data_IF_783289630068
#
_entry.id   IF_783289630068
#
_cell.length_a   1.000
_cell.length_b   1.000
_cell.length_c   1.000
_cell.angle_alpha   90.00
_cell.angle_beta   90.00
_cell.angle_gamma   90.00
#
_symmetry.space_group_name_H-M   'P 1'
#
loop_
_entity.id
_entity.type
_entity.pdbx_description
1 polymer ?
#
# COMPACT_ATOMS: atom_id res chain seq x y z
N UNK A 1 -51.58 -59.40 -38.62
CA UNK A 1 -50.79 -58.21 -38.13
C UNK A 1 -49.57 -58.80 -39.36
N UNK A 2 -49.81 -57.66 -40.47
CA UNK A 2 -48.73 -57.85 -41.46
C UNK A 2 -47.51 -56.82 -41.24
N UNK A 3 -46.85 -57.50 -41.69
CA UNK A 3 -45.07 -56.73 -41.20
C UNK A 3 -45.13 -54.90 -41.41
N UNK A 4 -46.06 -54.62 -42.60
CA UNK A 4 -46.50 -53.61 -42.79
C UNK A 4 -47.07 -52.48 -41.73
N UNK A 5 -47.37 -53.07 -40.93
CA UNK A 5 -48.44 -52.44 -39.66
C UNK A 5 -47.61 -52.60 -38.80
N UNK A 6 -46.86 -53.20 -38.79
CA UNK A 6 -45.49 -53.50 -37.12
C UNK A 6 -44.46 -52.06 -38.26
N UNK A 7 -44.23 -51.90 -39.18
CA UNK A 7 -43.35 -50.98 -39.07
C UNK A 7 -43.88 -49.38 -39.14
N UNK A 8 -44.85 -48.93 -39.66
CA UNK A 8 -45.80 -48.29 -39.42
C UNK A 8 -46.14 -47.62 -38.34
N UNK A 9 -46.56 -48.58 -37.06
CA UNK A 9 -46.41 -48.35 -35.53
C UNK A 9 -45.18 -47.92 -34.93
N UNK A 10 -44.01 -48.88 -35.43
CA UNK A 10 -42.92 -48.55 -34.44
C UNK A 10 -42.26 -46.96 -35.57
N UNK A 11 -42.75 -46.42 -36.88
CA UNK A 11 -42.18 -45.50 -37.44
C UNK A 11 -42.93 -44.03 -36.57
N UNK A 12 -44.17 -44.19 -36.36
CA UNK A 12 -45.47 -43.22 -35.85
C UNK A 12 -44.63 -43.17 -34.55
N UNK A 13 -44.01 -44.08 -33.53
CA UNK A 13 -43.75 -44.01 -32.49
C UNK A 13 -42.45 -43.04 -32.43
N UNK A 14 -41.72 -43.21 -33.19
CA UNK A 14 -40.28 -42.83 -33.49
C UNK A 14 -40.35 -41.48 -33.41
N UNK A 15 -41.30 -41.33 -34.66
CA UNK A 15 -41.72 -39.86 -34.85
C UNK A 15 -42.78 -39.13 -34.00
N UNK A 16 -43.55 -39.64 -32.73
CA UNK A 16 -43.99 -38.93 -31.73
C UNK A 16 -42.59 -38.94 -30.57
N UNK A 17 -41.73 -39.79 -30.44
CA UNK A 17 -40.49 -39.24 -29.66
C UNK A 17 -39.57 -38.08 -29.88
N UNK A 18 -39.47 -37.95 -31.03
CA UNK A 18 -38.64 -37.49 -32.21
C UNK A 18 -39.45 -35.77 -32.03
N UNK A 19 -40.67 -35.59 -31.81
CA UNK A 19 -41.32 -34.50 -31.49
C UNK A 19 -41.49 -33.78 -30.51
N UNK A 20 -41.18 -34.72 -29.27
CA UNK A 20 -41.04 -34.02 -28.01
C UNK A 20 -40.19 -33.60 -27.67
N UNK A 21 -38.67 -34.23 -28.52
CA UNK A 21 -36.92 -33.70 -28.34
C UNK A 21 -36.64 -32.62 -29.50
N UNK A 22 -37.39 -32.44 -30.36
CA UNK A 22 -36.95 -31.57 -31.35
C UNK A 22 -37.91 -30.24 -31.34
N UNK A 23 -38.67 -30.19 -31.35
CA UNK A 23 -40.34 -29.57 -31.13
C UNK A 23 -40.57 -29.60 -29.20
N UNK A 24 -40.10 -29.91 -28.57
CA UNK A 24 -40.09 -29.47 -26.82
C UNK A 24 -40.88 -27.65 -27.09
N UNK A 25 -41.94 -27.77 -26.15
CA UNK A 25 -42.37 -26.28 -25.81
C UNK A 25 -41.70 -25.20 -25.27
N UNK A 26 -40.56 -24.87 -26.10
CA UNK A 26 -39.58 -23.32 -25.58
C UNK A 26 -40.26 -22.33 -25.37
N UNK A 27 -41.81 -22.01 -25.96
CA UNK A 27 -42.58 -21.44 -24.88
C UNK A 27 -42.29 -20.97 -23.64
N UNK A 28 -42.52 -22.06 -22.81
CA UNK A 28 -42.35 -22.72 -21.05
C UNK A 28 -40.47 -22.30 -20.71
N UNK A 29 -39.99 -23.14 -21.60
CA UNK A 29 -38.18 -23.06 -21.22
C UNK A 29 -37.99 -20.94 -21.38
N UNK A 30 -38.35 -20.74 -22.63
CA UNK A 30 -38.00 -18.90 -22.66
C UNK A 30 -38.64 -18.43 -21.53
N UNK A 31 -39.68 -18.44 -20.95
CA UNK A 31 -40.60 -18.14 -19.90
C UNK A 31 -39.62 -18.07 -18.67
N UNK A 32 -39.45 -19.02 -18.28
CA UNK A 32 -38.41 -19.89 -17.20
C UNK A 32 -36.75 -19.35 -17.58
N UNK A 33 -36.59 -19.02 -18.44
CA UNK A 33 -35.22 -18.76 -18.92
C UNK A 33 -34.35 -17.79 -17.91
N UNK A 34 -35.07 -16.97 -17.56
CA UNK A 34 -34.76 -15.60 -16.75
C UNK A 34 -34.37 -15.87 -15.22
N UNK A 35 -35.26 -16.95 -14.60
CA UNK A 35 -34.95 -17.85 -13.50
C UNK A 35 -33.33 -18.79 -13.45
N UNK A 36 -33.63 -19.61 -14.91
CA UNK A 36 -32.42 -20.25 -15.08
C UNK A 36 -30.79 -19.70 -15.04
N UNK A 37 -31.28 -18.56 -15.71
CA UNK A 37 -29.93 -17.41 -15.57
C UNK A 37 -29.51 -17.03 -14.40
N UNK A 38 -30.65 -16.64 -13.44
CA UNK A 38 -30.28 -15.99 -12.23
C UNK A 38 -29.29 -17.24 -11.32
N UNK A 39 -30.15 -18.48 -11.52
CA UNK A 39 -29.75 -19.39 -10.45
C UNK A 39 -28.76 -20.04 -11.00
N UNK A 40 -28.36 -20.52 -12.19
CA UNK A 40 -27.01 -21.29 -13.07
C UNK A 40 -25.90 -20.13 -13.45
N UNK A 41 -26.31 -19.04 -13.39
CA UNK A 41 -24.88 -18.07 -13.74
C UNK A 41 -25.12 -16.97 -13.13
N UNK A 42 -25.79 -16.33 -12.73
CA UNK A 42 -25.61 -14.91 -12.10
C UNK A 42 -25.16 -15.10 -10.25
N UNK A 43 -26.04 -15.94 -9.93
CA UNK A 43 -26.03 -16.41 -8.44
C UNK A 43 -24.54 -17.05 -8.36
N UNK A 44 -24.23 -17.82 -8.79
CA UNK A 44 -23.06 -18.03 -8.54
C UNK A 44 -21.64 -17.17 -9.07
N UNK A 45 -21.85 -16.93 -10.34
CA UNK A 45 -21.13 -15.45 -10.55
C UNK A 45 -20.74 -14.44 -8.74
N UNK A 46 -21.58 -13.93 -8.74
CA UNK A 46 -21.68 -13.22 -7.74
C UNK A 46 -21.39 -13.78 -5.83
N UNK A 47 -21.92 -14.87 -6.18
CA UNK A 47 -21.39 -15.84 -5.10
C UNK A 47 -19.44 -16.27 -5.28
N UNK A 48 -18.78 -16.50 -6.06
CA UNK A 48 -17.31 -16.36 -6.41
C UNK A 48 -17.01 -15.02 -6.01
N UNK A 49 -17.67 -13.64 -6.61
CA UNK A 49 -17.01 -12.52 -6.87
C UNK A 49 -16.81 -11.96 -5.08
N UNK A 50 -17.93 -12.49 -4.64
CA UNK A 50 -18.02 -12.46 -2.75
C UNK A 50 -16.81 -13.01 -2.17
N UNK A 51 -16.46 -14.62 -2.33
CA UNK A 51 -15.58 -15.44 -2.03
C UNK A 51 -14.42 -14.34 -2.53
N UNK A 52 -14.16 -14.40 -3.64
CA UNK A 52 -12.80 -13.89 -4.17
C UNK A 52 -12.66 -12.23 -3.51
N UNK A 53 -13.30 -11.76 -2.59
CA UNK A 53 -13.43 -10.26 -2.22
C UNK A 53 -13.04 -10.88 -0.76
N UNK A 54 -13.65 -11.16 -0.46
CA UNK A 54 -13.57 -11.62 1.14
C UNK A 54 -12.18 -12.47 1.53
N UNK A 55 -11.55 -12.90 0.74
CA UNK A 55 -10.52 -14.09 0.54
C UNK A 55 -9.42 -12.61 0.25
N UNK A 56 -9.48 -11.67 -0.81
CA UNK A 56 -8.51 -10.60 -1.16
C UNK A 56 -7.98 -9.83 0.48
N UNK A 57 -9.74 -9.66 1.31
CA UNK A 57 -9.42 -8.85 2.28
C UNK A 57 -8.26 -9.75 3.74
N UNK A 58 -8.62 -11.15 3.44
CA UNK A 58 -7.64 -11.49 4.27
C UNK A 58 -6.67 -11.74 4.35
N UNK A 59 -6.50 -11.95 2.91
CA UNK A 59 -5.25 -12.64 2.59
C UNK A 59 -4.15 -11.32 2.26
N UNK A 60 -4.76 -9.90 2.22
CA UNK A 60 -4.15 -8.90 2.33
C UNK A 60 -3.20 -8.56 3.55
N UNK A 61 -1.72 -8.62 2.71
CA UNK A 61 -0.80 -8.07 3.96
C UNK A 61 -1.00 -6.69 4.57
N UNK A 62 -1.89 -6.45 5.88
CA UNK A 62 -1.84 -5.38 6.82
C UNK A 62 -0.26 -5.48 6.75
N UNK A 63 -0.24 -4.01 5.89
CA UNK A 63 1.57 -3.28 5.98
C UNK A 63 1.76 -3.32 7.69
N UNK A 64 2.41 -3.51 8.12
CA UNK A 64 2.58 -2.86 9.63
C UNK A 64 3.38 -1.85 9.18
N UNK A 65 2.41 -1.20 10.63
CA UNK A 65 2.53 0.47 10.75
C UNK A 65 4.28 0.53 10.89
N UNK A 66 4.52 1.59 9.58
CA UNK A 66 6.13 2.03 9.43
C UNK A 66 6.46 1.85 11.63
N UNK A 67 7.23 1.56 11.52
CA UNK A 67 8.06 1.73 13.17
C UNK A 67 9.19 2.72 13.13
N UNK A 68 8.56 3.78 13.44
CA UNK A 68 9.10 5.02 13.48
C UNK A 68 10.22 5.04 14.51
N UNK A 69 11.38 4.27 13.84
CA UNK A 69 12.85 4.50 14.18
C UNK A 69 13.21 5.66 14.41
N UNK A 70 13.15 6.43 15.79
CA UNK A 70 13.93 7.54 15.73
C UNK A 70 15.32 7.49 15.55
N UNK A 71 15.84 8.37 14.61
CA UNK A 71 17.06 8.60 14.16
C UNK A 71 18.04 9.02 15.72
N UNK A 72 18.65 7.83 16.12
CA UNK A 72 19.34 7.82 17.19
C UNK A 72 20.59 8.48 16.57
N UNK A 73 21.77 9.05 17.65
CA UNK A 73 22.28 9.93 17.49
C UNK A 73 23.77 9.27 16.21
N UNK A 74 23.70 9.78 15.08
CA UNK A 74 24.53 9.07 13.98
C UNK A 74 26.19 10.07 14.27
N UNK A 75 27.24 9.25 13.67
CA UNK A 75 28.41 9.57 13.54
C UNK A 75 28.43 10.11 12.19
N UNK A 76 28.76 11.34 12.92
CA UNK A 76 29.54 12.86 11.31
C UNK A 76 30.15 12.04 10.34
N UNK A 77 29.39 12.04 8.81
CA UNK A 77 30.55 11.99 7.55
C UNK A 77 31.63 12.80 7.71
N UNK A 78 33.09 11.66 7.61
CA UNK A 78 34.52 12.39 7.16
C UNK A 78 34.33 12.91 6.03
N UNK A 79 34.91 14.15 6.01
CA UNK A 79 34.73 14.77 4.54
C UNK A 79 36.41 14.49 3.95
N UNK A 80 36.48 14.81 2.75
CA UNK A 80 37.68 14.76 2.06
C UNK A 80 39.00 15.54 2.47
N UNK A 81 38.63 16.29 3.35
CA UNK A 81 39.53 16.79 4.30
C UNK A 81 40.39 16.32 5.08
N UNK A 82 39.22 15.07 5.81
CA UNK A 82 39.99 14.08 6.53
C UNK A 82 39.56 14.63 8.23
N UNK A 83 38.60 15.20 8.04
CA UNK A 83 37.94 15.90 9.52
C UNK A 83 36.30 15.67 9.09
N UNK A 84 36.02 15.83 10.60
CA UNK A 84 34.16 15.72 10.96
C UNK A 84 33.51 16.65 9.67
N UNK A 85 32.17 16.14 8.88
CA UNK A 85 31.52 17.02 8.68
C UNK A 85 30.12 17.45 9.01
N UNK A 86 29.63 18.48 9.73
CA UNK A 86 28.77 18.59 10.59
C UNK A 86 27.18 19.38 9.70
N UNK A 87 26.82 18.94 9.13
CA UNK A 87 25.52 19.39 8.51
C UNK A 87 24.85 21.15 9.45
N UNK A 88 24.40 21.67 8.71
CA UNK A 88 23.46 22.80 9.26
C UNK A 88 22.07 22.81 9.76
N UNK A 89 22.12 23.32 10.95
CA UNK A 89 20.60 23.01 11.00
C UNK A 89 20.09 21.45 12.13
N UNK A 90 21.63 21.06 12.38
CA UNK A 90 21.30 19.73 12.88
C UNK A 90 22.21 19.91 14.37
N UNK A 91 21.94 19.63 15.71
CA UNK A 91 23.14 19.33 16.71
C UNK A 91 24.19 18.58 16.49
N UNK A 92 25.24 18.85 17.06
CA UNK A 92 26.43 17.78 16.93
C UNK A 92 27.34 18.30 18.03
N UNK A 93 27.83 17.16 18.32
CA UNK A 93 29.16 16.78 19.34
C UNK A 93 30.70 16.58 18.48
N UNK A 94 31.30 17.96 18.74
CA UNK A 94 32.72 17.88 17.98
C UNK A 94 33.91 17.10 18.15
N UNK A 95 33.56 16.91 19.78
CA UNK A 95 34.44 15.85 20.28
C UNK A 95 33.93 14.37 19.86
N UNK A 96 32.91 14.13 19.92
CA UNK A 96 32.78 12.85 19.67
C UNK A 96 32.83 12.35 18.59
N UNK A 97 31.93 13.61 17.28
CA UNK A 97 32.15 13.67 16.25
C UNK A 97 30.62 12.79 16.08
N UNK A 98 29.30 13.22 16.80
CA UNK A 98 28.14 12.57 16.88
C UNK A 98 27.25 13.68 16.54
N UNK A 99 26.27 13.55 15.45
CA UNK A 99 25.08 14.88 14.85
C UNK A 99 24.13 13.48 15.69
N UNK A 100 23.11 14.65 16.46
CA UNK A 100 21.87 14.29 17.09
C UNK A 100 20.55 14.56 16.63
N UNK A 101 19.46 14.33 16.75
CA UNK A 101 17.98 14.66 16.46
C UNK A 101 17.58 16.27 16.45
N UNK A 102 17.15 17.00 15.57
CA UNK A 102 16.67 18.39 16.12
C UNK A 102 15.68 18.19 17.88
N UNK A 103 16.49 19.30 18.71
CA UNK A 103 16.25 19.48 19.73
C UNK A 103 16.65 18.45 21.00
N UNK A 104 17.64 18.06 20.63
CA UNK A 104 18.88 17.60 21.77
C UNK A 104 19.34 18.42 22.10
N UNK A 105 20.15 19.33 23.38
CA UNK A 105 21.17 19.87 23.66
C UNK A 105 22.58 19.31 24.58
N UNK A 106 22.50 17.91 24.74
CA UNK A 106 23.56 17.37 25.38
C UNK A 106 23.64 16.32 24.57
N UNK A 107 25.50 15.98 24.51
CA UNK A 107 26.10 14.60 24.25
C UNK A 107 25.44 13.79 25.35
N UNK A 108 24.68 12.59 24.67
CA UNK A 108 24.90 11.26 25.55
C UNK A 108 25.94 10.56 26.00
N UNK A 109 27.38 10.81 24.97
CA UNK A 109 28.47 10.38 25.61
C UNK A 109 29.29 11.14 26.69
N UNK A 110 29.28 12.50 26.35
CA UNK A 110 30.63 13.41 26.91
C UNK A 110 29.82 14.40 27.84
N UNK A 111 28.79 14.64 27.82
CA UNK A 111 27.61 14.81 28.58
C UNK A 111 27.79 16.65 28.33
N UNK A 112 28.88 16.70 27.22
CA UNK A 112 28.51 18.27 27.09
C UNK A 112 27.55 19.20 26.28
N UNK A 113 27.32 20.63 25.82
CA UNK A 113 26.17 21.24 25.02
C UNK A 113 26.46 21.15 24.19
N UNK A 114 25.68 20.78 22.97
CA UNK A 114 25.61 20.73 21.67
C UNK A 114 25.64 21.93 20.70
N UNK A 115 26.12 21.53 19.94
CA UNK A 115 26.68 23.07 19.03
C UNK A 115 25.69 22.91 17.66
N UNK A 116 25.09 24.02 16.88
CA UNK A 116 23.98 24.07 16.23
C UNK A 116 24.86 24.88 15.27
N UNK A 117 25.00 24.60 13.99
CA UNK A 117 25.31 25.64 13.08
C UNK A 117 24.05 26.21 12.09
N UNK A 118 23.74 27.45 12.18
CA UNK A 118 22.96 28.25 11.61
C UNK A 118 23.23 28.32 9.91
N UNK A 119 21.99 27.85 9.28
CA UNK A 119 21.61 27.09 8.16
C UNK A 119 22.09 28.55 7.09
N UNK A 120 21.67 30.08 7.14
CA UNK A 120 21.94 31.01 6.89
C UNK A 120 22.53 31.58 6.97
N UNK A 121 24.07 31.58 8.31
CA UNK A 121 25.15 32.75 7.71
C UNK A 121 25.92 31.83 8.58
N UNK A 122 25.77 30.24 8.93
CA UNK A 122 27.08 29.40 9.33
C UNK A 122 27.83 29.35 10.65
N UNK A 123 27.34 30.16 11.19
CA UNK A 123 27.81 30.80 12.56
C UNK A 123 27.47 29.54 13.53
N UNK A 124 28.51 29.31 14.05
CA UNK A 124 28.37 27.75 15.49
C UNK A 124 27.34 28.55 16.72
N UNK A 125 26.82 27.82 16.83
CA UNK A 125 26.07 28.35 18.81
C UNK A 125 25.69 26.87 19.18
N UNK A 126 25.64 27.40 20.69
CA UNK A 126 25.04 25.96 21.67
C UNK A 126 23.05 26.07 21.13
N UNK A 127 23.18 24.93 21.09
CA UNK A 127 21.80 23.98 20.70
C UNK A 127 20.45 24.44 21.44
N UNK A 128 20.75 25.14 22.87
CA UNK A 128 19.72 25.71 24.04
C UNK A 128 19.43 27.25 23.19
N UNK A 129 19.80 27.76 22.60
CA UNK A 129 19.95 29.08 22.19
C UNK A 129 19.37 28.59 20.66
N UNK A 130 17.98 29.13 21.15
CA UNK A 130 17.12 29.06 19.57
C UNK A 130 17.19 30.08 18.80
N UNK A 131 17.37 31.27 18.89
CA UNK A 131 18.10 32.28 17.87
C UNK A 131 19.22 32.45 17.69
N UNK A 132 19.40 33.45 16.75
CA UNK A 132 20.85 33.30 15.79
C UNK A 132 21.27 34.48 16.27
N UNK A 133 21.99 34.77 17.02
CA UNK A 133 22.60 36.18 17.65
C UNK A 133 23.27 37.40 16.36
N UNK A 134 23.86 36.81 15.32
CA UNK A 134 24.27 37.13 13.64
C UNK A 134 23.23 37.64 13.43
N UNK A 135 22.46 36.26 12.70
CA UNK A 135 21.63 36.91 11.40
C UNK A 135 19.84 37.13 11.97
N UNK A 136 19.46 36.83 12.66
CA UNK A 136 18.30 37.04 13.70
C UNK A 136 17.42 35.38 13.81
N UNK A 137 17.98 34.14 12.55
CA UNK A 137 17.13 33.17 12.65
C UNK A 137 16.97 32.64 13.71
N UNK A 138 15.57 32.46 13.86
CA UNK A 138 15.57 31.71 15.08
C UNK A 138 14.77 29.92 14.60
N UNK A 139 15.42 29.15 15.10
CA UNK A 139 15.75 27.73 14.70
C UNK A 139 15.23 27.37 16.34
N UNK A 140 13.84 27.35 16.13
CA UNK A 140 12.66 26.41 16.97
C UNK A 140 13.29 24.76 17.25
N UNK A 141 14.22 24.57 17.34
CA UNK A 141 14.49 23.23 17.60
C UNK A 141 13.15 22.36 18.19
N UNK A 142 11.82 22.77 17.84
CA UNK A 142 10.99 22.38 18.85
C UNK A 142 11.60 20.57 18.16
N UNK A 143 11.62 19.05 18.84
CA UNK A 143 11.29 18.15 18.56
C UNK A 143 10.13 17.87 17.87
N UNK A 144 9.91 17.78 16.51
CA UNK A 144 9.26 17.57 15.39
C UNK A 144 8.35 16.52 16.19
N UNK A 145 6.80 16.98 16.35
CA UNK A 145 6.08 15.88 17.23
C UNK A 145 6.48 14.78 16.69
N UNK A 146 6.28 13.53 17.25
CA UNK A 146 6.63 12.52 16.33
C UNK A 146 5.56 11.97 15.55
N UNK A 147 5.67 11.63 14.41
CA UNK A 147 4.92 11.39 13.51
C UNK A 147 4.44 12.52 12.35
N UNK A 148 5.58 13.15 11.91
CA UNK A 148 5.23 14.06 10.37
C UNK A 148 6.33 13.53 9.64
N UNK A 149 6.99 12.48 9.01
CA UNK A 149 7.42 12.39 8.28
C UNK A 149 6.94 12.11 6.67
N UNK A 150 7.21 12.78 5.78
CA UNK A 150 6.33 12.96 4.54
C UNK A 150 5.93 11.30 3.89
N UNK A 151 4.86 11.15 4.21
CA UNK A 151 4.54 9.67 3.54
C UNK A 151 5.25 9.36 2.01
N UNK A 152 6.70 8.56 2.29
CA UNK A 152 6.76 8.13 0.67
C UNK A 152 5.54 7.33 0.51
N UNK A 153 5.10 8.33 -1.09
CA UNK A 153 3.86 7.95 -1.60
C UNK A 153 4.89 6.25 -2.21
N UNK A 154 3.72 5.11 -1.80
CA UNK A 154 4.58 3.97 -1.84
C UNK A 154 3.89 3.83 -3.60
N UNK A 155 5.12 3.44 -4.80
CA UNK A 155 4.84 3.91 -6.16
C UNK A 155 3.69 2.87 -6.70
N UNK A 156 3.15 3.22 -7.51
CA UNK A 156 2.01 2.94 -7.78
C UNK A 156 2.13 1.12 -7.89
N UNK A 157 1.00 0.35 -7.64
CA UNK A 157 0.87 -1.07 -7.36
C UNK A 157 1.62 -1.69 -8.78
N UNK A 158 2.50 -2.29 -8.10
CA UNK A 158 2.85 -3.60 -9.05
C UNK A 158 2.03 -4.18 -9.87
N UNK A 159 1.12 -3.86 -11.28
CA UNK A 159 0.43 -4.67 -11.39
C UNK A 159 -0.35 -3.86 -12.61
N UNK A 160 -0.46 -2.50 -12.37
CA UNK A 160 -1.29 -1.21 -13.04
C UNK A 160 -0.86 -1.65 -14.93
N UNK A 161 -1.34 -2.36 -15.41
CA UNK A 161 -1.28 -2.40 -16.88
C UNK A 161 -1.02 -0.75 -17.57
N UNK A 162 0.21 -0.61 -18.04
CA UNK A 162 0.31 0.00 -18.93
C UNK A 162 0.25 -0.60 -20.10
N UNK A 163 -0.67 -0.14 -20.88
CA UNK A 163 -1.33 -0.65 -22.18
C UNK A 163 -1.18 0.27 -23.13
N UNK A 164 -0.19 0.08 -23.91
CA UNK A 164 0.84 0.65 -24.77
C UNK A 164 0.50 -0.10 -25.75
#
# INVERSE_FOLDING_TARGET
MSIVDTLNAGWTQLLDLLSKVIIPDWGSVILMLPILIVLGVVGPLLTILALFWVWYFIVKPRGAAPRFVDPGPRGAPIGRDGYPQFPAGEPYCFQDALIYPVGTTRCDVCSRVLVVRCPRCGLGRPAEIDTCGNCGLVLKAEKLPRGMDLRRVPGPPPGGAAAA
#
